data_IF_859574157501
#
_entry.id   IF_859574157501
#
_cell.length_a   1.000
_cell.length_b   1.000
_cell.length_c   1.000
_cell.angle_alpha   90.00
_cell.angle_beta   90.00
_cell.angle_gamma   90.00
#
_symmetry.space_group_name_H-M   'P 1'
#
loop_
_entity.id
_entity.type
_entity.pdbx_description
1 polymer ?
#
# COMPACT_ATOMS: atom_id res chain seq x y z
N UNK A 1 -6.62 -8.27 -1.83
CA UNK A 1 -7.93 -8.45 -1.89
C UNK A 1 -8.47 -8.03 -0.80
N UNK A 2 -10.17 -8.13 -1.13
CA UNK A 2 -11.12 -7.65 0.16
C UNK A 2 -11.15 -9.10 0.81
N UNK A 3 -10.80 -10.00 0.88
CA UNK A 3 -10.78 -10.93 2.28
C UNK A 3 -9.73 -11.11 2.33
N UNK A 4 -8.47 -10.73 2.05
CA UNK A 4 -7.38 -10.63 2.62
C UNK A 4 -7.64 -9.41 4.04
N UNK A 5 -8.36 -8.47 3.47
CA UNK A 5 -8.64 -7.04 4.22
C UNK A 5 -9.30 -7.64 5.77
N UNK A 6 -10.29 -8.39 5.17
CA UNK A 6 -10.87 -9.36 6.28
C UNK A 6 -9.69 -9.87 7.19
N UNK A 7 -9.03 -10.76 7.35
CA UNK A 7 -8.45 -11.40 7.87
C UNK A 7 -7.45 -10.56 8.45
N UNK A 8 -7.03 -9.33 7.97
CA UNK A 8 -5.92 -8.40 8.55
C UNK A 8 -6.69 -7.77 9.70
N UNK A 9 -8.13 -7.11 9.30
CA UNK A 9 -9.29 -6.89 10.20
C UNK A 9 -9.21 -7.54 11.27
N UNK A 10 -9.28 -8.81 11.72
CA UNK A 10 -9.55 -9.93 12.36
C UNK A 10 -8.39 -10.00 13.20
N UNK A 11 -7.37 -9.71 12.73
CA UNK A 11 -5.77 -9.56 13.68
C UNK A 11 -5.72 -8.23 14.71
N UNK A 12 -7.07 -7.32 14.16
CA UNK A 12 -6.69 -5.73 14.83
C UNK A 12 -6.24 -4.60 14.13
N UNK A 13 -6.00 -5.27 12.24
CA UNK A 13 -5.43 -4.19 11.76
C UNK A 13 -6.51 -2.92 10.93
N UNK A 14 -5.97 -1.65 10.90
CA UNK A 14 -6.39 -0.64 11.03
C UNK A 14 -7.09 -0.17 9.31
N UNK A 15 -6.89 -1.04 7.90
CA UNK A 15 -6.57 -1.42 6.88
C UNK A 15 -8.53 -0.95 6.47
N UNK A 16 -9.24 -2.03 7.48
CA UNK A 16 -10.50 -1.89 7.09
C UNK A 16 -11.50 -1.11 7.55
N UNK A 17 -11.23 -0.27 8.76
CA UNK A 17 -11.67 0.99 8.99
C UNK A 17 -11.52 1.95 8.71
N UNK A 18 -10.02 2.10 8.37
CA UNK A 18 -9.67 3.47 7.18
C UNK A 18 -10.56 3.68 5.78
N UNK A 19 -10.76 2.47 5.18
CA UNK A 19 -11.69 2.12 4.24
C UNK A 19 -13.15 2.57 4.21
N UNK A 20 -13.51 2.22 5.43
CA UNK A 20 -14.94 2.16 5.79
C UNK A 20 -15.11 3.95 6.46
N UNK A 21 -14.04 4.74 6.51
CA UNK A 21 -14.14 6.10 7.44
C UNK A 21 -14.12 6.64 6.06
N UNK A 22 -13.29 6.14 4.85
CA UNK A 22 -12.80 7.55 3.79
C UNK A 22 -13.46 6.75 2.04
N UNK A 23 -14.49 5.70 2.49
CA UNK A 23 -15.08 4.99 0.80
C UNK A 23 -15.66 5.94 0.14
N UNK A 24 -15.70 6.17 -1.30
CA UNK A 24 -16.41 7.10 -2.02
C UNK A 24 -17.58 6.02 -2.80
N UNK A 25 -16.77 4.39 -2.64
CA UNK A 25 -18.11 3.69 -3.33
C UNK A 25 -17.30 2.26 -2.62
N UNK A 26 -18.40 1.71 -2.19
CA UNK A 26 -18.46 -0.09 -1.95
C UNK A 26 -19.24 -0.52 -3.02
N UNK A 27 -18.33 -1.77 -3.63
CA UNK A 27 -19.11 -3.05 -3.88
C UNK A 27 -18.97 -4.22 -3.98
N UNK A 28 -19.87 -5.11 -3.59
CA UNK A 28 -19.49 -6.36 -3.66
C UNK A 28 -19.13 -7.13 -5.31
N UNK A 29 -18.05 -7.43 -5.05
CA UNK A 29 -17.87 -8.71 -6.19
C UNK A 29 -18.42 -9.95 -6.65
N UNK A 30 -18.07 -10.21 -7.66
CA UNK A 30 -18.06 -11.82 -8.19
C UNK A 30 -19.93 -12.20 -6.70
N UNK A 31 -21.07 -11.45 -7.03
CA UNK A 31 -22.55 -11.58 -6.58
C UNK A 31 -22.46 -12.93 -7.18
N UNK A 32 -22.20 -13.29 -8.87
CA UNK A 32 -22.86 -14.19 -9.24
C UNK A 32 -22.44 -15.84 -9.29
N UNK A 33 -21.21 -15.80 -8.71
CA UNK A 33 -20.48 -17.03 -8.57
C UNK A 33 -20.54 -17.32 -7.40
N UNK A 34 -21.42 -17.00 -6.70
CA UNK A 34 -21.83 -17.78 -5.28
C UNK A 34 -20.87 -17.66 -4.47
N UNK A 35 -21.43 -17.63 -3.05
CA UNK A 35 -20.59 -16.63 -1.69
C UNK A 35 -19.70 -16.72 -1.24
N UNK A 36 -18.23 -17.88 -1.95
CA UNK A 36 -17.20 -18.30 -1.45
C UNK A 36 -16.18 -17.21 -2.32
N UNK A 37 -16.43 -16.66 -3.38
CA UNK A 37 -15.55 -16.01 -4.12
C UNK A 37 -16.18 -14.18 -4.30
N UNK A 38 -16.61 -14.11 -3.20
CA UNK A 38 -18.11 -12.71 -3.21
C UNK A 38 -16.29 -12.26 -2.31
N UNK A 39 -16.63 -10.90 -2.87
CA UNK A 39 -14.95 -9.80 -2.67
C UNK A 39 -15.41 -8.15 -2.09
N UNK A 40 -15.08 -7.88 -1.24
CA UNK A 40 -15.84 -6.43 -0.99
C UNK A 40 -14.87 -5.23 -1.91
N UNK A 41 -15.11 -4.43 -2.73
CA UNK A 41 -13.89 -3.70 -3.39
C UNK A 41 -14.51 -1.99 -2.78
N UNK A 42 -13.85 -1.52 -2.33
CA UNK A 42 -14.04 -0.12 -1.93
C UNK A 42 -13.29 1.09 -2.32
N UNK A 43 -13.45 1.61 -3.22
CA UNK A 43 -12.77 3.27 -3.19
C UNK A 43 -12.87 4.00 -2.47
N UNK A 44 -11.61 4.57 -2.18
CA UNK A 44 -11.58 5.41 -0.46
C UNK A 44 -11.12 6.92 -1.41
N UNK A 45 -11.39 7.68 -0.43
CA UNK A 45 -10.50 8.70 -1.10
C UNK A 45 -8.44 9.17 -0.49
N UNK A 46 -8.35 9.16 -1.33
CA UNK A 46 -6.90 8.93 -1.19
C UNK A 46 -6.40 9.66 -0.36
N UNK A 47 -6.49 10.67 -0.47
CA UNK A 47 -6.24 12.29 0.80
C UNK A 47 -6.50 11.49 2.31
N UNK A 48 -7.57 11.34 2.33
CA UNK A 48 -8.82 11.37 3.62
C UNK A 48 -8.11 9.84 4.09
N UNK A 49 -7.74 9.06 3.53
CA UNK A 49 -7.48 7.94 3.83
C UNK A 49 -6.24 7.93 4.67
N UNK A 50 -5.38 8.51 3.90
CA UNK A 50 -3.86 8.97 4.39
C UNK A 50 -4.09 9.65 5.87
N UNK A 51 -4.88 10.45 5.69
CA UNK A 51 -5.18 11.57 6.84
C UNK A 51 -5.43 10.47 8.11
N UNK A 52 -6.19 9.68 7.84
CA UNK A 52 -6.55 9.01 8.60
C UNK A 52 -5.63 7.45 9.31
N UNK A 53 -5.10 7.05 8.52
CA UNK A 53 -3.94 6.23 8.64
C UNK A 53 -2.63 6.87 9.23
N UNK A 54 -2.28 8.33 9.31
CA UNK A 54 -1.50 8.91 9.66
C UNK A 54 -1.97 9.33 11.17
N UNK A 55 -3.21 9.26 11.15
CA UNK A 55 -3.44 9.57 12.48
C UNK A 55 -3.77 8.81 13.57
N UNK A 56 -3.91 7.32 13.02
CA UNK A 56 -3.94 6.61 13.54
C UNK A 56 -2.83 5.91 14.30
N UNK A 57 -1.69 6.14 13.68
CA UNK A 57 -0.13 5.88 14.25
C UNK A 57 0.04 6.60 14.87
N UNK A 58 0.06 7.94 14.87
CA UNK A 58 0.12 8.98 15.69
C UNK A 58 -0.32 8.72 16.99
N UNK A 59 -1.60 8.32 17.46
CA UNK A 59 -2.63 7.82 18.28
C UNK A 59 -2.05 6.47 19.10
N UNK A 60 -1.33 5.99 17.92
CA UNK A 60 -0.78 4.56 18.54
C UNK A 60 0.22 4.65 20.01
N UNK A 61 0.32 4.30 21.38
CA UNK A 61 0.96 4.30 22.34
C UNK A 61 2.13 3.53 22.11
N UNK A 62 3.42 3.91 22.21
CA UNK A 62 4.76 3.11 22.12
C UNK A 62 5.10 2.91 20.50
N UNK A 63 4.51 3.60 20.17
CA UNK A 63 4.95 3.91 18.89
C UNK A 63 5.62 5.31 17.93
N UNK A 64 7.03 5.18 17.70
CA UNK A 64 8.19 6.49 17.60
C UNK A 64 7.73 6.49 15.71
N UNK A 65 7.24 7.34 15.07
CA UNK A 65 7.43 7.27 13.51
C UNK A 65 8.79 8.84 13.49
N UNK A 66 9.33 8.06 12.26
CA UNK A 66 10.46 9.05 11.81
C UNK A 66 10.87 8.71 10.17
N UNK A 67 10.86 9.91 9.85
CA UNK A 67 11.07 10.31 8.61
C UNK A 67 12.54 10.31 8.11
N UNK A 68 12.77 8.57 7.61
CA UNK A 68 14.10 8.40 7.04
C UNK A 68 13.93 7.56 5.73
N UNK A 69 15.32 7.46 5.18
CA UNK A 69 15.10 6.81 3.61
C UNK A 69 15.92 5.41 4.65
N UNK A 70 15.25 4.08 4.98
CA UNK A 70 16.64 3.18 5.15
C UNK A 70 16.79 2.74 4.27
N UNK A 71 18.76 2.56 4.35
CA UNK A 71 19.62 2.17 3.25
C UNK A 71 19.89 0.79 3.05
N UNK A 72 20.01 0.04 4.56
CA UNK A 72 20.66 -1.13 4.81
C UNK A 72 20.23 -1.60 5.93
N UNK A 73 20.19 -3.17 6.03
CA UNK A 73 20.59 -3.67 7.17
C UNK A 73 21.49 -4.06 8.12
N UNK A 74 21.51 -3.60 9.29
CA UNK A 74 22.92 -3.88 10.02
C UNK A 74 22.85 -5.28 10.41
N UNK A 75 23.17 -6.65 9.56
CA UNK A 75 23.48 -8.35 10.26
C UNK A 75 24.65 -8.17 10.80
N UNK A 76 24.82 -9.07 11.72
CA UNK A 76 26.18 -9.67 12.37
C UNK A 76 25.62 -10.96 13.03
N UNK A 77 26.40 -11.96 12.43
CA UNK A 77 26.65 -13.71 12.84
C UNK A 77 24.79 -13.90 11.94
N UNK A 78 24.31 -13.69 11.08
CA UNK A 78 23.25 -13.99 10.21
C UNK A 78 22.19 -13.44 11.42
N UNK A 79 22.12 -12.52 11.81
CA UNK A 79 21.32 -11.76 13.31
C UNK A 79 20.92 -10.60 12.80
N UNK A 80 19.41 -9.65 12.69
CA UNK A 80 19.73 -8.42 12.33
C UNK A 80 19.51 -7.88 13.10
N UNK A 81 20.35 -6.92 13.57
CA UNK A 81 20.88 -5.58 14.55
C UNK A 81 20.20 -4.42 14.66
N UNK A 82 19.56 -3.84 13.53
CA UNK A 82 19.04 -3.21 13.09
C UNK A 82 18.83 -2.69 12.09
N UNK A 83 19.01 -1.25 11.45
CA UNK A 83 18.62 -0.72 10.60
C UNK A 83 19.70 0.70 10.04
N UNK A 84 20.18 0.99 8.87
CA UNK A 84 20.90 2.17 8.82
C UNK A 84 20.21 3.38 7.89
N UNK A 85 20.17 4.27 8.05
CA UNK A 85 19.80 5.30 6.80
C UNK A 85 20.69 6.43 6.20
N UNK A 86 20.12 6.54 5.36
CA UNK A 86 20.68 7.54 4.43
C UNK A 86 21.81 8.09 4.79
N UNK A 87 21.62 9.23 6.08
CA UNK A 87 22.09 10.04 6.19
C UNK A 87 23.22 9.29 8.00
N UNK A 88 23.15 8.42 7.82
CA UNK A 88 24.03 7.02 8.95
C UNK A 88 23.12 7.19 10.05
N UNK A 89 22.36 7.64 10.11
CA UNK A 89 21.21 7.21 11.64
C UNK A 89 21.18 5.56 11.28
N UNK A 90 21.69 5.10 12.67
CA UNK A 90 21.29 3.84 13.11
C UNK A 90 20.56 3.42 14.39
N UNK A 91 19.59 2.89 13.88
CA UNK A 91 18.33 2.35 14.88
C UNK A 91 18.50 0.44 15.04
N UNK A 92 18.56 0.74 16.29
CA UNK A 92 18.79 -0.60 16.52
C UNK A 92 17.71 -1.60 16.99
N UNK A 93 17.51 -2.81 16.36
CA UNK A 93 16.24 -3.65 16.80
C UNK A 93 16.23 -5.19 16.61
N UNK A 94 15.41 -5.63 17.58
CA UNK A 94 15.05 -7.43 17.79
C UNK A 94 14.94 -8.12 16.52
N UNK A 95 14.33 -7.25 15.76
CA UNK A 95 13.14 -7.39 14.52
C UNK A 95 13.16 -6.46 13.62
N UNK A 96 13.01 -6.26 12.13
CA UNK A 96 12.73 -5.58 11.62
C UNK A 96 11.84 -6.19 10.76
N UNK A 97 10.63 -5.46 10.12
CA UNK A 97 9.40 -5.82 9.08
C UNK A 97 9.68 -4.85 8.15
N UNK A 98 10.09 -5.83 6.89
CA UNK A 98 9.97 -4.55 5.58
C UNK A 98 8.17 -4.59 5.13
N UNK A 99 8.41 -3.41 4.79
CA UNK A 99 6.57 -3.42 4.40
C UNK A 99 6.86 -2.09 3.16
N UNK A 100 8.21 -1.91 2.44
CA UNK A 100 8.61 -0.75 1.54
C UNK A 100 7.73 -0.69 0.35
N UNK A 101 6.40 -1.71 -0.39
CA UNK A 101 5.28 -0.92 -1.08
C UNK A 101 5.96 -1.17 -2.29
N UNK A 102 5.77 -0.29 -3.07
CA UNK A 102 6.28 0.23 -4.53
C UNK A 102 7.63 0.99 -4.61
N UNK A 103 8.03 1.31 -3.57
CA UNK A 103 9.62 2.22 -3.74
C UNK A 103 10.81 1.33 -3.29
N UNK A 104 10.91 0.16 -3.43
CA UNK A 104 12.02 -0.95 -3.14
C UNK A 104 12.45 -0.96 -4.82
N UNK A 105 13.55 -0.39 -4.88
CA UNK A 105 13.75 -0.68 -6.59
C UNK A 105 13.01 0.26 -7.52
N UNK A 106 12.44 0.93 -6.99
CA UNK A 106 11.18 1.32 -7.90
C UNK A 106 11.55 1.99 -9.35
N UNK A 107 10.75 1.95 -10.40
CA UNK A 107 10.79 2.34 -12.04
C UNK A 107 9.57 2.70 -12.20
N UNK A 108 9.48 3.67 -12.91
CA UNK A 108 8.09 3.76 -13.83
C UNK A 108 8.30 4.22 -15.10
N UNK A 109 7.34 2.94 -15.63
CA UNK A 109 7.66 3.01 -17.27
C UNK A 109 6.19 4.10 -17.80
N UNK A 110 6.68 4.61 -18.81
CA UNK A 110 5.53 5.09 -19.74
C UNK A 110 5.83 5.33 -21.08
N UNK A 111 4.88 4.12 -22.00
CA UNK A 111 5.53 3.80 -22.92
C UNK A 111 6.65 3.49 -22.97
N UNK A 112 7.68 3.58 -23.76
CA UNK A 112 9.18 2.51 -23.75
C UNK A 112 10.07 3.39 -23.38
N UNK A 113 9.87 4.93 -22.48
CA UNK A 113 10.80 5.38 -21.42
C UNK A 113 10.18 4.69 -19.91
N UNK A 114 11.44 4.77 -19.75
CA UNK A 114 11.55 4.29 -17.73
C UNK A 114 12.91 5.04 -17.13
N UNK A 115 12.35 5.11 -15.93
CA UNK A 115 13.35 6.06 -15.24
C UNK A 115 13.12 5.52 -13.52
N UNK A 116 14.02 5.57 -12.71
CA UNK A 116 13.91 5.32 -11.23
C UNK A 116 13.47 6.00 -10.50
N UNK A 117 12.12 6.10 -10.02
CA UNK A 117 11.53 6.41 -8.82
C UNK A 117 10.84 5.72 -8.24
N UNK A 118 10.18 6.54 -6.96
CA UNK A 118 8.90 5.41 -6.45
C UNK A 118 7.24 6.19 -6.28
N UNK A 119 6.66 5.67 -6.18
CA UNK A 119 5.12 6.25 -6.93
C UNK A 119 4.87 8.01 -6.21
N UNK A 120 4.40 8.33 -7.26
CA UNK A 120 4.20 9.82 -6.97
C UNK A 120 5.53 10.65 -6.69
N UNK A 121 6.42 10.29 -7.54
CA UNK A 121 7.54 11.44 -8.00
C UNK A 121 8.56 11.12 -6.51
N UNK A 122 7.95 10.40 -5.82
CA UNK A 122 8.94 10.18 -4.38
C UNK A 122 10.31 9.10 -5.08
N UNK A 123 10.81 9.14 -4.02
CA UNK A 123 12.85 8.32 -4.24
C UNK A 123 12.44 7.35 -4.29
N UNK A 124 12.98 6.16 -5.44
CA UNK A 124 12.97 4.81 -5.45
C UNK A 124 14.48 4.28 -4.17
N UNK A 125 14.18 3.16 -3.39
CA UNK A 125 14.81 2.63 -2.21
C UNK A 125 15.58 1.84 -2.91
N UNK A 126 16.57 2.29 -3.56
CA UNK A 126 17.47 1.67 -4.37
C UNK A 126 18.77 1.34 -3.61
N UNK A 127 19.22 1.55 -2.69
CA UNK A 127 20.64 1.00 -1.80
C UNK A 127 20.44 -0.07 -0.98
N UNK A 128 18.68 -0.45 -0.38
CA UNK A 128 17.94 -1.00 0.39
C UNK A 128 18.19 -1.74 0.09
N UNK A 129 18.06 -2.10 -1.49
CA UNK A 129 17.98 -3.26 -2.16
C UNK A 129 18.97 -4.07 -2.24
N UNK A 130 20.13 -3.41 -2.60
CA UNK A 130 21.65 -4.21 -2.29
C UNK A 130 21.96 -4.78 -1.13
N UNK A 131 21.53 -4.18 -0.12
CA UNK A 131 21.38 -4.93 1.25
C UNK A 131 20.93 -5.94 1.52
N UNK A 132 19.64 -6.09 1.05
CA UNK A 132 18.78 -7.29 0.94
C UNK A 132 19.38 -8.64 0.80
N UNK A 133 19.90 -8.32 -0.46
CA UNK A 133 20.56 -9.08 -1.90
C UNK A 133 22.12 -9.51 -1.27
N UNK A 134 22.28 -8.95 -0.31
CA UNK A 134 23.89 -9.38 0.37
C UNK A 134 22.88 -10.21 1.97
N UNK A 135 21.98 -9.69 2.43
CA UNK A 135 21.40 -10.43 3.44
C UNK A 135 21.15 -11.88 3.17
N UNK A 136 20.86 -12.13 1.53
CA UNK A 136 20.43 -13.95 1.22
C UNK A 136 18.73 -13.25 1.46
N UNK A 137 18.47 -12.57 0.71
CA UNK A 137 17.05 -12.04 0.59
C UNK A 137 16.43 -12.37 -1.17
N UNK A 138 16.06 -13.21 -2.08
CA UNK A 138 15.78 -13.36 -3.20
C UNK A 138 14.91 -12.29 -3.76
N UNK A 139 15.29 -11.47 -4.38
CA UNK A 139 14.14 -10.31 -4.89
C UNK A 139 14.05 -10.28 -6.78
N UNK A 140 12.59 -10.53 -6.50
CA UNK A 140 11.98 -10.62 -7.93
C UNK A 140 11.16 -9.09 -8.32
N UNK A 141 11.38 -8.46 -9.62
CA UNK A 141 10.68 -7.35 -9.94
C UNK A 141 9.32 -7.51 -9.69
N UNK A 142 8.06 -7.10 -9.58
CA UNK A 142 6.70 -7.23 -9.99
C UNK A 142 6.10 -6.13 -10.65
N UNK A 143 5.18 -6.32 -11.92
CA UNK A 143 4.80 -4.83 -12.33
C UNK A 143 3.46 -4.85 -11.46
N UNK A 144 3.51 -3.34 -11.31
CA UNK A 144 1.84 -2.93 -10.85
C UNK A 144 1.11 -2.02 -11.89
N UNK A 145 0.28 -1.99 -12.09
CA UNK A 145 -0.53 -1.53 -13.35
C UNK A 145 -1.34 -0.22 -12.72
N UNK A 146 -1.38 0.75 -13.83
CA UNK A 146 -1.99 2.27 -13.07
C UNK A 146 -2.59 2.23 -14.50
N UNK A 147 -3.83 2.33 -14.31
CA UNK A 147 -4.49 3.01 -15.45
C UNK A 147 -4.37 4.56 -15.63
N UNK A 148 -4.44 4.90 -16.91
CA UNK A 148 -3.90 6.51 -17.51
C UNK A 148 -4.55 6.94 -17.07
N UNK A 149 -4.20 8.42 -16.37
CA UNK A 149 -4.93 9.47 -16.13
C UNK A 149 -5.02 10.24 -16.88
N UNK A 150 -6.91 10.81 -17.10
CA UNK A 150 -7.01 11.55 -18.11
C UNK A 150 -7.86 12.76 -17.81
N UNK A 151 -7.86 13.75 -18.17
CA UNK A 151 -8.24 15.39 -17.82
C UNK A 151 -9.65 14.82 -17.95
N UNK A 152 -10.99 15.06 -16.74
CA UNK A 152 -12.11 15.01 -16.56
C UNK A 152 -12.73 15.73 -17.93
N UNK A 153 -12.41 16.90 -18.73
CA UNK A 153 -13.11 17.50 -19.80
C UNK A 153 -13.33 16.83 -21.31
N UNK A 154 -11.82 15.60 -21.69
CA UNK A 154 -11.69 15.22 -22.39
C UNK A 154 -12.51 13.40 -22.27
N UNK A 155 -13.55 13.54 -21.35
CA UNK A 155 -14.33 12.29 -21.26
C UNK A 155 -15.73 12.65 -22.04
N UNK A 156 -16.51 11.71 -22.48
CA UNK A 156 -17.73 12.22 -23.08
C UNK A 156 -17.83 11.26 -22.16
N UNK A 157 -18.69 11.77 -20.91
CA UNK A 157 -19.64 10.78 -20.28
C UNK A 157 -21.18 10.19 -20.83
N UNK A 158 -21.92 10.91 -22.18
CA UNK A 158 -22.76 10.31 -22.82
C UNK A 158 -22.72 8.81 -23.49
N UNK A 159 -21.20 8.56 -23.89
CA UNK A 159 -20.44 6.89 -24.23
C UNK A 159 -20.42 6.03 -23.33
N UNK A 160 -20.82 6.48 -21.69
CA UNK A 160 -19.64 5.75 -20.92
C UNK A 160 -20.89 4.84 -20.06
N UNK A 161 -21.39 3.53 -19.91
CA UNK A 161 -21.74 2.78 -18.83
C UNK A 161 -21.59 3.67 -17.06
N UNK A 162 -22.55 4.33 -16.71
CA UNK A 162 -22.03 4.45 -15.19
C UNK A 162 -22.59 3.23 -14.63
N UNK A 163 -21.22 2.66 -13.68
CA UNK A 163 -21.22 1.33 -12.09
C UNK A 163 -21.31 2.14 -10.83
N UNK A 164 -22.33 2.15 -10.79
CA UNK A 164 -23.14 2.69 -9.51
C UNK A 164 -21.76 1.32 -8.17
N UNK A 165 -21.91 1.66 -7.23
CA UNK A 165 -21.80 1.33 -5.53
C UNK A 165 -22.90 0.12 -5.79
N UNK A 166 -22.30 -0.42 -4.72
CA UNK A 166 -24.00 -1.28 -3.75
C UNK A 166 -24.73 -0.49 -3.48
N UNK A 167 -26.54 -0.28 -3.39
CA UNK A 167 -26.87 0.52 -2.88
C UNK A 167 -26.78 0.81 -1.35
N UNK A 168 -27.56 1.86 -0.60
CA UNK A 168 -27.00 2.13 0.62
C UNK A 168 -27.71 0.87 1.87
N UNK A 169 -28.30 0.05 1.25
CA UNK A 169 -29.46 -0.62 2.17
C UNK A 169 -28.88 -2.51 1.78
N UNK A 170 -27.78 -2.40 0.94
CA UNK A 170 -27.01 -3.77 0.85
C UNK A 170 -25.44 -3.27 1.24
N UNK A 171 -24.91 -1.88 1.77
CA UNK A 171 -23.52 -1.90 2.30
C UNK A 171 -23.24 -2.47 3.40
N UNK A 172 -22.14 -3.37 3.32
CA UNK A 172 -21.45 -3.72 4.01
C UNK A 172 -19.78 -2.83 4.35
N UNK A 173 -19.45 -2.94 5.39
CA UNK A 173 -18.67 -2.35 5.99
C UNK A 173 -17.40 -3.59 5.62
N UNK A 174 -16.14 -3.34 5.87
CA UNK A 174 -14.70 -4.16 5.94
C UNK A 174 -14.38 -4.16 7.09
N UNK A 175 -14.31 -3.45 7.88
CA UNK A 175 -14.74 -4.10 9.33
C UNK A 175 -15.80 -4.80 10.01
N UNK A 176 -15.85 -4.88 11.06
CA UNK A 176 -16.49 -6.48 11.56
C UNK A 176 -16.94 -5.08 13.02
#
# INVERSE_FOLDING_TARGET
KGTLVREVDALGGVMGLAADATYLQSRMLNKGKGPAVHALRVQTDRRRYNEYMKHALEQTPGLAIHQAEVVALEVENGHVKGVITQLHGEYTAKCVVLATGTNLGGKIFVGDAWYASGPDGMHAANALTDSLKAAGLPLRRFKTGTPARVHRRSIDFSKLECKPGDPDSELQPFSF
#
